data_IF_133072723076
#
_entry.id   IF_133072723076
#
_cell.length_a   1.000
_cell.length_b   1.000
_cell.length_c   1.000
_cell.angle_alpha   90.00
_cell.angle_beta   90.00
_cell.angle_gamma   90.00
#
_symmetry.space_group_name_H-M   'P 1'
#
loop_
_entity.id
_entity.type
_entity.pdbx_description
1 polymer ?
#
# COMPACT_ATOMS: atom_id res chain seq x y z
N UNK A 1 -5.51 -23.02 -24.50
CA UNK A 1 -5.23 -21.69 -24.66
C UNK A 1 -6.96 -21.24 -24.92
N UNK A 2 -7.71 -21.25 -23.86
CA UNK A 2 -8.88 -20.15 -24.47
C UNK A 2 -8.67 -19.27 -24.02
N UNK A 3 -9.02 -18.42 -25.52
CA UNK A 3 -8.93 -16.75 -25.76
C UNK A 3 -10.30 -16.41 -24.69
N UNK A 4 -10.17 -14.87 -23.98
CA UNK A 4 -11.29 -14.74 -23.61
C UNK A 4 -11.91 -14.43 -24.65
N UNK A 5 -13.67 -14.77 -24.17
CA UNK A 5 -14.13 -14.42 -25.21
C UNK A 5 -14.63 -12.72 -25.45
N UNK A 6 -14.07 -12.21 -26.75
CA UNK A 6 -14.01 -10.66 -26.51
C UNK A 6 -15.60 -9.67 -26.38
N UNK A 7 -16.45 -10.79 -26.11
CA UNK A 7 -17.75 -10.00 -25.63
C UNK A 7 -17.90 -9.46 -24.25
N UNK A 8 -16.75 -9.91 -23.44
CA UNK A 8 -17.07 -9.04 -22.19
C UNK A 8 -16.06 -8.67 -21.54
N UNK A 9 -14.99 -7.28 -22.40
CA UNK A 9 -14.36 -7.21 -21.86
C UNK A 9 -14.74 -5.10 -21.42
N UNK A 10 -14.70 -3.89 -20.85
CA UNK A 10 -14.62 -3.30 -20.44
C UNK A 10 -13.23 -2.42 -20.59
N UNK A 11 -13.55 -1.64 -20.84
CA UNK A 11 -12.42 0.03 -20.58
C UNK A 11 -12.59 0.92 -19.57
N UNK A 12 -11.94 0.82 -18.59
CA UNK A 12 -12.72 1.65 -17.51
C UNK A 12 -11.16 2.45 -16.88
N UNK A 13 -11.41 3.70 -15.92
CA UNK A 13 -10.78 4.35 -15.68
C UNK A 13 -9.90 3.81 -14.52
N UNK A 14 -8.73 3.87 -13.92
CA UNK A 14 -8.27 3.87 -13.02
C UNK A 14 -7.95 4.75 -11.84
N UNK A 15 -8.60 4.33 -11.25
CA UNK A 15 -8.50 5.06 -9.50
C UNK A 15 -7.94 4.76 -8.86
N UNK A 16 -6.81 5.26 -7.91
CA UNK A 16 -6.33 4.76 -6.65
C UNK A 16 -7.32 4.23 -5.77
N UNK A 17 -7.10 3.37 -5.06
CA UNK A 17 -8.21 3.14 -3.80
C UNK A 17 -7.42 3.24 -2.65
N UNK A 18 -7.73 4.22 -1.98
CA UNK A 18 -6.98 4.64 -0.35
C UNK A 18 -7.71 3.79 0.82
N UNK A 19 -8.41 2.72 0.74
CA UNK A 19 -9.16 2.09 1.81
C UNK A 19 -8.32 1.59 2.40
N UNK A 20 -8.19 1.14 3.95
CA UNK A 20 -7.13 0.46 4.58
C UNK A 20 -7.97 -1.21 4.41
N UNK A 21 -9.09 -1.04 4.24
CA UNK A 21 -9.77 -2.70 3.97
C UNK A 21 -9.00 -3.49 2.89
N UNK A 22 -9.04 -2.73 1.42
CA UNK A 22 -8.43 -3.32 0.51
C UNK A 22 -6.98 -3.20 -0.34
N UNK A 23 -5.99 -2.72 0.86
CA UNK A 23 -4.72 -1.88 0.84
C UNK A 23 -4.02 -3.49 0.63
N UNK A 24 -3.00 -2.81 -0.48
CA UNK A 24 -2.33 -3.92 -1.17
C UNK A 24 -2.61 -5.63 -1.02
N UNK A 25 -4.36 -6.06 -0.89
CA UNK A 25 -4.25 -7.30 -0.90
C UNK A 25 -4.97 -8.05 -2.01
N UNK A 26 -5.16 -7.18 -3.06
CA UNK A 26 -5.38 -7.69 -4.70
C UNK A 26 -6.45 -7.78 -5.00
N UNK A 27 -7.34 -6.32 -4.29
CA UNK A 27 -8.70 -6.83 -4.85
C UNK A 27 -9.32 -5.12 -5.13
N UNK A 28 -9.50 -5.52 -6.21
CA UNK A 28 -10.22 -4.27 -6.77
C UNK A 28 -11.71 -4.22 -6.79
N UNK A 29 -12.24 -2.94 -6.93
CA UNK A 29 -13.90 -2.05 -6.88
C UNK A 29 -14.24 -2.24 -7.75
N UNK A 30 -15.07 -2.25 -8.55
CA UNK A 30 -16.03 -2.44 -9.61
C UNK A 30 -17.38 -1.96 -9.50
N UNK A 31 -17.69 -0.82 -10.01
CA UNK A 31 -18.85 -0.29 -9.63
C UNK A 31 -19.97 -1.91 -10.24
N UNK A 32 -21.10 -2.03 -9.75
CA UNK A 32 -22.23 -3.16 -9.93
C UNK A 32 -22.67 -3.27 -11.32
N UNK A 33 -22.82 -2.00 -11.86
CA UNK A 33 -22.90 -2.23 -13.27
C UNK A 33 -22.29 -3.02 -14.30
N UNK A 34 -20.41 -2.49 -13.77
CA UNK A 34 -19.65 -3.06 -14.52
C UNK A 34 -19.66 -4.75 -13.89
N UNK A 35 -19.48 -5.11 -12.73
CA UNK A 35 -19.69 -6.94 -12.94
C UNK A 35 -20.65 -7.08 -13.30
N UNK A 36 -21.82 -6.58 -13.36
CA UNK A 36 -23.00 -7.21 -14.14
C UNK A 36 -22.55 -7.28 -15.74
N UNK A 37 -22.21 -6.44 -16.58
CA UNK A 37 -21.88 -6.24 -17.66
C UNK A 37 -20.60 -7.09 -17.93
N UNK A 38 -19.77 -7.29 -17.12
CA UNK A 38 -18.53 -8.17 -16.93
C UNK A 38 -19.44 -10.21 -17.63
N UNK A 39 -20.78 -10.27 -16.42
CA UNK A 39 -20.79 -11.49 -16.11
C UNK A 39 -20.29 -12.45 -15.25
N UNK A 40 -20.00 -11.45 -14.21
CA UNK A 40 -19.04 -11.78 -13.22
C UNK A 40 -19.89 -11.87 -11.75
N UNK A 41 -19.07 -12.40 -10.79
CA UNK A 41 -20.04 -12.06 -9.26
C UNK A 41 -18.80 -11.31 -8.56
N UNK A 42 -19.10 -11.08 -7.03
CA UNK A 42 -18.40 -10.35 -6.65
C UNK A 42 -17.29 -11.54 -6.16
N UNK A 43 -16.20 -11.48 -5.68
CA UNK A 43 -14.95 -12.36 -5.53
C UNK A 43 -14.48 -13.44 -6.73
N UNK A 44 -14.96 -12.84 -7.86
CA UNK A 44 -14.23 -13.71 -9.15
C UNK A 44 -13.07 -12.89 -9.39
N UNK A 45 -12.20 -13.24 -10.44
CA UNK A 45 -11.19 -12.77 -10.31
C UNK A 45 -11.55 -12.29 -12.12
N UNK A 46 -10.57 -11.44 -12.12
CA UNK A 46 -10.73 -9.92 -13.60
C UNK A 46 -8.70 -10.08 -14.08
N UNK A 47 -8.92 -9.94 -15.05
CA UNK A 47 -7.23 -9.66 -15.77
C UNK A 47 -7.62 -8.08 -16.05
N UNK A 48 -6.44 -7.19 -15.73
CA UNK A 48 -6.33 -5.83 -15.83
C UNK A 48 -5.04 -5.97 -16.55
N UNK A 49 -5.49 -5.21 -18.12
CA UNK A 49 -4.51 -5.02 -18.85
C UNK A 49 -4.57 -3.39 -19.12
N UNK A 50 -2.90 -2.80 -18.76
CA UNK A 50 -2.40 -1.82 -18.76
C UNK A 50 -1.16 -1.69 -19.95
N UNK A 51 -0.09 -1.37 -19.35
CA UNK A 51 1.42 -2.08 -20.26
C UNK A 51 1.79 -2.96 -19.72
N UNK A 52 0.72 -3.87 -18.85
CA UNK A 52 1.23 -4.90 -18.57
C UNK A 52 -0.24 -5.90 -18.00
N UNK A 53 0.19 -6.99 -17.86
CA UNK A 53 -1.25 -7.79 -17.78
C UNK A 53 -1.07 -8.65 -16.21
N UNK A 54 -1.83 -7.87 -15.39
CA UNK A 54 -2.44 -9.20 -14.14
C UNK A 54 -3.49 -9.22 -14.00
N UNK A 55 -3.70 -9.85 -12.95
CA UNK A 55 -4.85 -10.63 -11.89
C UNK A 55 -5.25 -10.38 -11.07
N UNK A 56 -6.13 -9.65 -10.77
CA UNK A 56 -6.98 -9.57 -9.29
C UNK A 56 -8.45 -10.11 -8.84
N UNK A 57 -8.77 -9.93 -7.83
CA UNK A 57 -10.16 -10.47 -7.11
C UNK A 57 -11.17 -9.12 -6.96
N UNK A 58 -12.11 -9.04 -7.53
CA UNK A 58 -13.23 -7.75 -8.08
C UNK A 58 -14.52 -8.05 -6.78
N UNK A 59 -14.01 -6.76 -5.88
CA UNK A 59 -15.36 -6.63 -5.29
C UNK A 59 -15.95 -5.41 -5.19
N UNK A 60 -17.25 -5.62 -5.03
CA UNK A 60 -18.24 -4.32 -4.75
C UNK A 60 -17.78 -3.05 -4.76
N UNK A 61 -17.39 -2.22 -5.29
CA UNK A 61 -17.65 -0.95 -5.52
C UNK A 61 -18.51 -0.29 -4.68
N UNK A 62 -18.39 0.74 -3.71
CA UNK A 62 -19.03 2.02 -2.83
C UNK A 62 -20.41 2.75 -4.38
N UNK A 63 -21.56 2.48 -3.79
CA UNK A 63 -22.47 2.93 -4.40
C UNK A 63 -22.55 4.19 -5.16
N UNK A 64 -21.74 5.06 -4.74
CA UNK A 64 -21.49 6.48 -5.13
C UNK A 64 -19.88 6.80 -5.82
N UNK A 65 -19.57 5.28 -6.14
CA UNK A 65 -18.17 5.42 -7.18
C UNK A 65 -18.71 5.52 -8.36
N UNK A 66 -17.62 6.52 -9.52
CA UNK A 66 -18.53 7.22 -10.90
C UNK A 66 -18.46 5.39 -11.49
N UNK A 67 -19.18 5.78 -12.24
CA UNK A 67 -19.46 4.59 -13.31
C UNK A 67 -18.25 4.51 -13.92
N UNK A 68 -17.77 3.85 -14.38
CA UNK A 68 -16.46 3.53 -15.42
C UNK A 68 -15.06 3.75 -15.05
N UNK A 69 -15.40 3.82 -13.99
CA UNK A 69 -14.27 3.53 -13.02
C UNK A 69 -13.55 2.41 -12.07
N UNK A 70 -12.34 1.81 -12.19
CA UNK A 70 -12.14 0.96 -11.42
C UNK A 70 -11.16 1.35 -10.25
N UNK A 71 -11.37 1.50 -9.06
CA UNK A 71 -10.72 1.08 -8.11
C UNK A 71 -9.49 0.52 -7.78
N UNK A 72 -7.68 0.68 -7.90
CA UNK A 72 -6.88 -0.27 -7.64
C UNK A 72 -5.98 0.12 -6.44
N UNK A 73 -5.32 -0.37 -5.64
CA UNK A 73 -4.56 -0.21 -4.67
C UNK A 73 -3.28 -0.29 -5.57
N UNK A 74 -1.98 0.75 -4.62
CA UNK A 74 -1.26 0.91 -5.71
C UNK A 74 0.17 -0.14 -6.38
N UNK A 75 -0.07 -1.37 -5.81
CA UNK A 75 0.66 -2.37 -5.96
C UNK A 75 0.06 -3.00 -7.67
N UNK A 76 -1.23 -3.21 -7.40
CA UNK A 76 -1.92 -3.75 -8.30
C UNK A 76 -2.09 -2.50 -9.26
N UNK A 77 -2.05 -1.39 -9.18
CA UNK A 77 -1.99 -0.01 -10.24
C UNK A 77 -0.45 -1.03 -10.92
N UNK A 78 0.63 -0.85 -10.00
CA UNK A 78 2.19 -1.08 -10.48
C UNK A 78 2.40 -2.31 -11.44
N UNK A 79 1.41 -3.31 -10.65
CA UNK A 79 1.43 -4.94 -12.05
C UNK A 79 0.64 -4.29 -12.93
N UNK A 80 0.09 -3.86 -13.17
CA UNK A 80 -0.65 -3.43 -14.29
C UNK A 80 0.06 -2.69 -15.44
N UNK A 81 0.88 -1.95 -14.86
CA UNK A 81 1.95 -1.05 -15.27
C UNK A 81 0.93 0.19 -15.76
N UNK A 82 -0.02 0.72 -14.76
CA UNK A 82 -1.06 2.05 -15.23
C UNK A 82 -0.12 3.13 -14.01
N UNK A 83 -1.08 4.14 -14.57
CA UNK A 83 -0.82 5.51 -13.91
C UNK A 83 -2.18 5.83 -13.44
N UNK A 84 -2.56 6.34 -12.58
CA UNK A 84 -3.71 6.54 -11.88
C UNK A 84 -4.49 7.72 -12.89
N UNK A 85 -5.89 8.02 -13.36
CA UNK A 85 -6.51 8.06 -14.85
C UNK A 85 -6.64 7.84 -15.66
N UNK A 86 -5.19 5.99 -16.38
CA UNK A 86 -5.16 5.93 -17.10
C UNK A 86 -6.42 4.63 -17.78
N UNK A 87 -6.74 4.77 -18.83
CA UNK A 87 -7.93 3.48 -19.11
C UNK A 87 -7.13 1.57 -18.44
N UNK A 88 -7.98 1.16 -18.34
CA UNK A 88 -7.73 -0.18 -18.31
C UNK A 88 -8.61 -1.28 -19.23
N UNK A 89 -8.44 -2.23 -19.19
CA UNK A 89 -9.49 -3.21 -20.33
C UNK A 89 -9.16 -4.13 -19.00
N UNK A 90 -10.57 -4.16 -18.78
CA UNK A 90 -10.74 -5.60 -17.39
C UNK A 90 -11.54 -6.30 -18.21
N UNK A 91 -11.20 -7.35 -17.69
CA UNK A 91 -12.22 -8.85 -18.47
C UNK A 91 -11.73 -9.50 -17.22
N UNK A 92 -13.48 -10.78 -17.47
CA UNK A 92 -13.25 -12.06 -16.72
C UNK A 92 -11.55 -12.93 -17.26
N UNK A 93 -11.35 -13.63 -15.63
CA UNK A 93 -9.97 -14.86 -16.25
C UNK A 93 -10.48 -15.51 -14.93
N UNK A 94 -10.06 -17.04 -15.83
CA UNK A 94 -10.17 -17.88 -15.00
C UNK A 94 -8.71 -18.20 -14.13
N UNK A 95 -8.72 -18.44 -12.83
CA UNK A 95 -7.88 -18.43 -12.02
C UNK A 95 -8.07 -19.89 -11.25
N UNK A 96 -6.43 -20.59 -11.41
CA UNK A 96 -6.60 -21.93 -10.71
C UNK A 96 -5.97 -22.00 -9.20
N UNK A 97 -6.02 -22.76 -8.85
CA UNK A 97 -5.10 -23.26 -7.39
C UNK A 97 -4.03 -23.12 -7.96
N UNK A 98 -2.98 -22.59 -7.40
CA UNK A 98 -1.65 -22.63 -7.40
C UNK A 98 -1.18 -23.90 -6.87
N UNK A 99 -0.51 -25.30 -7.81
CA UNK A 99 0.40 -26.24 -6.89
C UNK A 99 1.30 -25.79 -6.06
N UNK A 100 2.19 -24.65 -7.13
CA UNK A 100 3.67 -24.03 -6.26
C UNK A 100 3.34 -22.25 -6.90
N UNK A 101 4.53 -21.66 -5.41
CA UNK A 101 4.26 -20.22 -5.80
C UNK A 101 5.82 -20.09 -5.74
N UNK A 102 6.87 -19.55 -6.67
CA UNK A 102 7.88 -19.32 -6.19
C UNK A 102 8.77 -17.37 -6.29
N UNK A 103 8.98 -17.23 -4.88
CA UNK A 103 9.07 -15.81 -4.74
C UNK A 103 10.15 -15.42 -4.13
N UNK A 104 10.54 -13.88 -4.90
CA UNK A 104 11.82 -13.12 -3.98
C UNK A 104 11.44 -12.11 -3.43
N UNK A 105 12.26 -11.55 -2.30
CA UNK A 105 11.96 -10.57 -1.76
C UNK A 105 13.57 -9.84 -1.16
N UNK A 106 13.58 -9.28 0.45
CA UNK A 106 13.98 -8.37 0.91
C UNK A 106 15.23 -9.90 1.42
N UNK A 107 16.34 -9.67 1.69
CA UNK A 107 17.50 -10.90 2.11
C UNK A 107 16.44 -11.03 3.56
N UNK A 108 16.35 -9.78 4.71
CA UNK A 108 16.03 -9.69 5.68
C UNK A 108 14.20 -10.63 5.67
N UNK A 109 13.57 -10.64 4.69
CA UNK A 109 12.41 -11.12 4.36
C UNK A 109 12.41 -12.95 4.25
N UNK A 110 13.46 -13.45 3.01
CA UNK A 110 13.83 -14.14 2.62
C UNK A 110 14.52 -15.31 4.09
N UNK A 111 15.53 -14.63 4.52
CA UNK A 111 15.88 -15.30 5.86
C UNK A 111 15.09 -15.52 6.97
N UNK A 112 13.88 -14.92 7.33
CA UNK A 112 13.19 -14.79 8.60
C UNK A 112 11.71 -14.82 8.47
N UNK A 113 11.07 -14.91 7.18
CA UNK A 113 9.55 -15.51 7.35
C UNK A 113 9.71 -17.02 6.41
N UNK A 114 8.94 -17.94 7.17
CA UNK A 114 9.15 -19.05 7.29
C UNK A 114 8.18 -19.70 5.84
N UNK A 115 7.86 -20.81 4.58
CA UNK A 115 7.06 -20.78 4.02
C UNK A 115 6.07 -21.28 4.37
N UNK A 116 5.53 -21.66 5.74
CA UNK A 116 4.36 -21.57 5.94
C UNK A 116 3.19 -20.57 6.54
N UNK A 117 4.38 -19.41 7.42
CA UNK A 117 3.94 -18.18 7.20
C UNK A 117 3.65 -17.39 5.98
N UNK A 118 4.63 -17.37 5.08
CA UNK A 118 4.60 -16.91 3.76
C UNK A 118 2.97 -17.22 3.05
N UNK A 119 2.60 -18.71 3.07
CA UNK A 119 1.90 -19.32 2.50
C UNK A 119 0.21 -18.80 2.91
N UNK A 120 -0.02 -18.31 4.33
CA UNK A 120 -0.90 -18.34 5.24
C UNK A 120 -1.21 -16.56 5.07
N UNK A 121 0.08 -15.93 4.89
CA UNK A 121 -0.04 -14.40 3.87
C UNK A 121 -0.95 -14.34 2.97
N UNK A 122 -0.21 -15.25 1.98
CA UNK A 122 -0.90 -14.90 0.64
C UNK A 122 -2.27 -15.86 0.22
N UNK A 123 -2.63 -16.25 1.26
CA UNK A 123 -3.54 -17.55 1.14
C UNK A 123 -5.24 -16.69 0.60
N UNK A 124 -5.35 -17.28 -0.96
CA UNK A 124 -6.90 -16.51 -1.56
C UNK A 124 -6.06 -15.26 -2.53
N UNK A 125 -4.99 -15.02 -2.49
CA UNK A 125 -4.28 -13.68 -3.47
C UNK A 125 -4.13 -14.39 -4.62
N UNK A 126 -4.72 -13.71 -6.06
CA UNK A 126 -4.28 -13.45 -7.25
C UNK A 126 -3.22 -13.26 -7.75
N UNK A 127 -2.34 -14.05 -8.37
CA UNK A 127 -1.17 -13.16 -9.14
C UNK A 127 -1.04 -14.16 -10.13
N UNK A 128 0.04 -13.58 -11.00
CA UNK A 128 0.69 -13.92 -12.27
C UNK A 128 2.51 -13.88 -11.90
N UNK A 129 3.09 -14.05 -13.00
CA UNK A 129 4.68 -14.15 -12.70
C UNK A 129 5.17 -12.81 -13.35
N UNK A 130 5.71 -12.23 -12.57
CA UNK A 130 6.33 -10.87 -12.37
C UNK A 130 5.41 -9.87 -11.56
N UNK A 131 4.46 -9.62 -11.12
CA UNK A 131 3.99 -9.51 -10.41
C UNK A 131 4.51 -9.10 -8.94
N UNK A 132 4.10 -7.90 -8.37
CA UNK A 132 4.60 -7.50 -6.67
C UNK A 132 3.72 -8.08 -6.17
N UNK A 133 3.68 -8.42 -5.28
CA UNK A 133 2.89 -8.81 -4.00
C UNK A 133 2.91 -8.64 -2.40
N UNK A 134 2.04 -8.06 -1.57
CA UNK A 134 2.72 -7.48 -0.56
C UNK A 134 2.44 -9.09 0.49
N UNK A 135 2.66 -8.99 1.63
CA UNK A 135 2.31 -9.85 2.99
C UNK A 135 1.35 -9.63 3.60
N UNK A 136 0.43 -8.95 3.63
CA UNK A 136 -0.56 -7.82 4.09
C UNK A 136 -1.47 -9.09 3.75
N UNK A 137 -2.07 -9.96 4.65
CA UNK A 137 -2.84 -11.09 4.66
C UNK A 137 -4.17 -10.29 4.11
N UNK A 138 -5.45 -10.90 2.74
CA UNK A 138 -6.67 -10.94 2.50
C UNK A 138 -7.51 -11.82 3.58
N UNK A 139 -8.79 -10.73 4.02
CA UNK A 139 -9.85 -11.28 4.30
C UNK A 139 -10.58 -12.22 3.81
N UNK A 140 -10.70 -13.41 4.54
CA UNK A 140 -11.31 -14.62 3.76
C UNK A 140 -12.99 -14.72 4.42
N UNK A 141 -12.72 -14.21 5.09
CA UNK A 141 -14.55 -14.32 5.96
C UNK A 141 -14.25 -15.15 7.23
N UNK A 142 -15.38 -15.46 7.56
CA UNK A 142 -15.80 -16.05 9.13
C UNK A 142 -14.85 -17.33 9.16
N UNK A 143 -14.36 -17.56 10.10
CA UNK A 143 -13.21 -18.99 9.67
C UNK A 143 -12.24 -18.82 9.51
N UNK A 144 -11.46 -17.93 9.02
CA UNK A 144 -10.11 -17.29 8.28
C UNK A 144 -9.57 -16.48 9.38
N UNK A 145 -8.29 -17.00 10.08
CA UNK A 145 -8.01 -15.80 11.29
C UNK A 145 -6.78 -15.11 10.08
N UNK A 146 -6.68 -14.09 10.22
CA UNK A 146 -5.26 -13.31 9.29
C UNK A 146 -4.54 -13.18 10.71
N UNK A 147 -4.89 -13.12 12.18
CA UNK A 147 -4.00 -12.81 13.12
C UNK A 147 -3.01 -13.41 13.34
N UNK A 148 -2.95 -14.67 12.77
CA UNK A 148 -2.18 -15.47 13.31
C UNK A 148 -0.88 -15.38 12.46
N UNK A 149 -1.19 -15.14 11.01
CA UNK A 149 -0.10 -15.00 10.07
C UNK A 149 0.41 -13.42 10.29
N UNK A 150 -0.11 -12.45 10.46
CA UNK A 150 0.37 -11.19 10.74
C UNK A 150 1.24 -11.17 12.48
N UNK A 151 0.70 -11.85 13.50
CA UNK A 151 1.47 -11.85 14.48
C UNK A 151 3.11 -12.77 14.51
N UNK A 152 2.86 -13.44 13.36
CA UNK A 152 3.62 -14.47 12.77
C UNK A 152 5.14 -13.70 12.11
N UNK A 153 4.35 -12.90 11.15
CA UNK A 153 5.23 -11.69 10.15
C UNK A 153 5.89 -10.55 11.32
N UNK A 154 4.95 -10.06 12.23
CA UNK A 154 5.31 -9.14 13.18
C UNK A 154 6.82 -9.81 13.66
N UNK A 155 6.47 -10.67 14.53
CA UNK A 155 7.79 -11.61 15.09
C UNK A 155 8.75 -11.52 14.43
N UNK A 156 8.84 -12.07 12.61
CA UNK A 156 9.69 -12.65 11.89
C UNK A 156 11.04 -11.28 12.02
N UNK A 157 10.07 -10.09 11.13
CA UNK A 157 10.47 -9.10 10.23
C UNK A 157 10.06 -7.60 10.86
N UNK A 158 9.60 -7.72 12.15
CA UNK A 158 9.29 -6.43 12.85
C UNK A 158 7.92 -5.76 11.78
N UNK A 159 8.06 -4.61 11.88
CA UNK A 159 6.99 -3.28 11.50
C UNK A 159 7.10 -3.40 9.89
N UNK A 160 8.32 -4.08 9.80
CA UNK A 160 8.79 -3.92 8.23
C UNK A 160 8.31 -4.71 7.16
N UNK A 161 7.39 -5.98 8.15
CA UNK A 161 6.03 -6.64 6.80
C UNK A 161 5.22 -6.03 6.13
N UNK A 162 4.60 -5.43 6.59
CA UNK A 162 3.64 -4.46 5.70
C UNK A 162 4.14 -3.55 4.82
N UNK A 163 5.21 -3.09 4.55
CA UNK A 163 5.59 -2.17 3.29
C UNK A 163 6.82 -3.44 2.58
N UNK A 164 7.05 -4.54 2.45
CA UNK A 164 7.66 -5.39 2.12
C UNK A 164 6.74 -6.23 1.35
N UNK A 165 7.30 -6.10 -0.48
CA UNK A 165 6.51 -6.17 -1.60
C UNK A 165 7.55 -7.81 -2.08
N UNK A 166 7.25 -8.93 -2.49
CA UNK A 166 7.55 -10.04 -3.10
C UNK A 166 7.37 -10.10 -4.25
N UNK A 167 8.29 -10.58 -4.90
CA UNK A 167 8.23 -10.53 -6.50
C UNK A 167 7.85 -11.96 -6.66
N UNK A 168 6.85 -12.19 -7.79
CA UNK A 168 6.71 -13.61 -7.92
C UNK A 168 7.46 -14.30 -9.20
N UNK A 169 8.16 -15.14 -9.17
CA UNK A 169 9.37 -15.37 -9.55
C UNK A 169 8.92 -17.07 -10.39
N UNK A 170 8.02 -17.87 -10.55
CA UNK A 170 7.17 -18.82 -10.72
C UNK A 170 6.09 -19.12 -10.32
N UNK A 171 5.28 -19.61 -10.90
CA UNK A 171 3.83 -20.22 -11.20
C UNK A 171 3.85 -21.39 -11.52
N UNK A 172 2.60 -22.57 -10.47
CA UNK A 172 2.30 -24.20 -11.48
C UNK A 172 0.80 -23.79 -10.74
N UNK A 173 0.13 -23.99 -12.16
CA UNK A 173 0.08 -24.20 -13.56
C UNK A 173 0.51 -22.92 -14.14
N UNK A 174 1.02 -22.54 -15.27
CA UNK A 174 1.20 -21.57 -16.01
C UNK A 174 0.21 -20.58 -16.21
N UNK A 175 0.10 -18.75 -15.91
CA UNK A 175 -0.94 -18.19 -16.11
C UNK A 175 -1.05 -17.61 -14.71
N UNK A 176 -2.63 -16.95 -14.14
CA UNK A 176 -2.94 -16.52 -13.19
C UNK A 176 -3.21 -17.80 -12.05
N UNK A 177 -2.73 -17.44 -11.31
CA UNK A 177 -3.07 -18.66 -10.12
C UNK A 177 -3.46 -17.78 -8.69
N UNK A 178 -4.07 -18.48 -7.89
CA UNK A 178 -4.63 -18.32 -6.23
C UNK A 178 -4.00 -18.91 -5.47
N UNK A 179 -3.31 -18.80 -4.46
CA UNK A 179 -2.71 -19.37 -3.30
C UNK A 179 -3.77 -19.87 -2.65
N UNK A 180 -3.59 -21.25 -2.46
CA UNK A 180 -4.45 -22.42 -1.31
C UNK A 180 -3.94 -22.64 -0.31
N UNK A 181 -4.80 -23.68 0.76
CA UNK A 181 -4.17 -24.00 1.91
C UNK A 181 -2.90 -24.91 1.23
N UNK A 182 -3.05 -26.04 0.81
CA UNK A 182 -2.19 -26.94 0.09
C UNK A 182 -0.88 -26.54 -0.90
N UNK A 183 -1.23 -25.19 -1.47
CA UNK A 183 -0.15 -24.46 -2.40
C UNK A 183 1.41 -24.88 -1.75
N UNK A 184 2.17 -25.49 -2.27
CA UNK A 184 3.48 -25.07 -1.83
C UNK A 184 4.58 -24.00 -2.52
N UNK A 185 4.32 -22.91 -1.22
CA UNK A 185 5.09 -21.68 -1.32
C UNK A 185 6.79 -21.08 -0.49
N UNK A 186 7.57 -21.36 -1.49
CA UNK A 186 8.78 -21.32 -1.22
C UNK A 186 9.04 -19.99 -2.30
N UNK A 187 10.81 -19.26 -1.18
CA UNK A 187 11.37 -18.56 -1.85
C UNK A 187 12.68 -19.18 -3.07
N UNK A 188 12.82 -18.18 -3.89
CA UNK A 188 13.68 -18.97 -5.02
C UNK A 188 14.94 -17.96 -4.74
N UNK A 189 15.58 -18.30 -5.52
CA UNK A 189 17.19 -17.91 -5.49
C UNK A 189 16.64 -16.83 -6.69
N UNK A 190 16.41 -15.86 -6.00
CA UNK A 190 15.79 -14.75 -7.21
C UNK A 190 16.50 -13.62 -7.24
N UNK A 191 16.89 -13.39 -8.52
CA UNK A 191 17.39 -12.21 -8.88
C UNK A 191 16.71 -10.40 -8.11
N UNK A 192 17.14 -9.43 -7.05
CA UNK A 192 15.89 -9.17 -6.80
C UNK A 192 16.06 -8.16 -8.14
N UNK A 193 14.62 -7.87 -8.33
CA UNK A 193 14.15 -7.08 -9.28
C UNK A 193 14.58 -5.61 -8.85
N UNK A 194 14.95 -5.26 -9.35
CA UNK A 194 15.58 -3.65 -9.08
C UNK A 194 13.98 -2.64 -9.58
N UNK A 195 12.71 -2.62 -8.82
CA UNK A 195 12.02 -2.14 -8.84
C UNK A 195 11.71 -1.20 -7.13
N UNK A 196 11.85 0.43 -7.08
CA UNK A 196 11.66 0.75 -6.03
C UNK A 196 11.02 -0.13 -4.70
N UNK A 197 12.03 -0.24 -4.07
CA UNK A 197 11.34 -0.54 -2.54
C UNK A 197 10.93 0.92 -1.69
N UNK A 198 9.78 0.81 -1.74
CA UNK A 198 9.26 1.74 -0.26
C UNK A 198 9.46 0.96 0.78
N UNK A 199 10.62 1.16 1.65
CA UNK A 199 10.99 0.53 2.78
C UNK A 199 10.47 1.38 4.09
N UNK A 200 9.07 1.14 4.42
CA UNK A 200 8.80 1.49 5.79
C UNK A 200 10.00 1.52 6.80
N UNK A 201 10.35 2.20 7.35
CA UNK A 201 11.14 2.57 8.54
C UNK A 201 12.54 2.45 8.70
N UNK A 202 13.02 2.10 6.94
CA UNK A 202 14.37 2.59 6.66
C UNK A 202 14.58 4.44 6.12
N UNK A 203 15.30 4.96 6.94
CA UNK A 203 16.00 5.96 6.53
C UNK A 203 16.28 6.10 4.81
N UNK A 204 15.01 6.56 4.23
CA UNK A 204 15.28 6.37 2.54
C UNK A 204 15.69 7.52 2.22
N UNK A 205 17.65 7.85 2.39
CA UNK A 205 18.08 8.83 1.42
C UNK A 205 17.98 8.29 0.16
N UNK A 206 17.43 8.31 -0.91
CA UNK A 206 17.07 8.52 -2.13
C UNK A 206 15.83 8.54 -3.05
N UNK A 207 14.86 9.33 -2.99
CA UNK A 207 14.10 9.48 -4.14
C UNK A 207 14.86 10.45 -4.89
N UNK A 208 14.33 10.51 -5.88
CA UNK A 208 15.24 11.05 -7.12
C UNK A 208 14.37 12.84 -6.20
N UNK A 209 15.69 13.66 -6.32
CA UNK A 209 15.43 14.35 -5.61
C UNK A 209 14.71 15.61 -6.17
N UNK A 210 13.50 15.82 -6.12
CA UNK A 210 12.55 16.56 -7.01
C UNK A 210 12.46 18.05 -5.97
N UNK A 211 13.41 19.09 -6.81
CA UNK A 211 13.34 20.55 -6.04
C UNK A 211 12.56 21.02 -6.10
N UNK A 212 12.84 21.87 -5.20
CA UNK A 212 11.36 22.36 -4.24
C UNK A 212 10.82 23.56 -5.55
N UNK A 213 11.82 24.07 -6.62
CA UNK A 213 11.74 24.79 -7.84
C UNK A 213 10.80 24.39 -9.09
N UNK A 214 10.90 22.56 -8.53
CA UNK A 214 10.38 22.05 -9.93
C UNK A 214 8.68 21.70 -9.37
N UNK A 215 8.69 22.04 -8.35
CA UNK A 215 7.04 21.98 -7.43
C UNK A 215 5.95 23.55 -8.12
N UNK A 216 5.57 23.20 -9.74
CA UNK A 216 5.07 24.28 -10.06
C UNK A 216 3.60 24.48 -9.47
N UNK A 217 3.16 25.78 -8.83
CA UNK A 217 1.95 25.78 -8.33
C UNK A 217 2.41 25.78 -6.59
N UNK A 218 3.03 25.09 -6.65
CA UNK A 218 2.77 24.79 -4.64
C UNK A 218 4.35 25.70 -4.06
N UNK A 219 4.73 26.11 -4.66
CA UNK A 219 6.02 27.29 -4.09
C UNK A 219 5.42 28.12 -2.83
N UNK A 220 4.37 28.46 -2.89
CA UNK A 220 4.29 29.30 -1.57
C UNK A 220 4.29 28.39 -0.56
N UNK A 221 3.61 27.21 -0.50
CA UNK A 221 3.30 26.49 0.49
C UNK A 221 4.57 25.56 0.63
N UNK A 222 5.09 25.50 0.01
CA UNK A 222 6.61 24.82 0.36
C UNK A 222 7.22 25.77 1.03
N UNK A 223 7.77 27.18 0.78
CA UNK A 223 8.07 28.13 1.02
C UNK A 223 8.30 27.94 2.69
N UNK A 224 6.64 28.11 2.94
CA UNK A 224 5.76 28.66 4.58
C UNK A 224 6.25 27.35 5.31
N UNK A 225 6.12 26.03 5.27
CA UNK A 225 6.40 24.78 5.69
C UNK A 225 7.59 24.37 5.67
N UNK A 226 8.56 25.13 5.23
CA UNK A 226 10.71 25.52 5.11
C UNK A 226 10.42 26.06 6.36
N UNK A 227 9.90 27.20 6.14
CA UNK A 227 9.96 28.41 7.39
C UNK A 227 9.55 27.43 8.53
N UNK A 228 8.07 26.99 8.57
CA UNK A 228 7.87 25.99 9.98
C UNK A 228 8.75 25.09 10.69
N UNK A 229 9.25 24.38 9.78
CA UNK A 229 10.29 23.06 9.87
C UNK A 229 11.10 24.13 10.41
N UNK A 230 12.17 25.09 10.10
CA UNK A 230 13.03 25.79 11.02
C UNK A 230 12.81 26.23 12.24
N UNK A 231 11.72 26.41 11.78
CA UNK A 231 12.02 27.72 13.35
C UNK A 231 11.32 26.36 14.20
N UNK A 232 10.69 25.31 13.91
CA UNK A 232 10.57 23.92 14.88
C UNK A 232 11.62 23.43 15.36
N UNK A 233 12.67 23.16 14.44
CA UNK A 233 13.68 22.14 14.33
C UNK A 233 15.11 22.71 14.67
N UNK A 234 14.92 23.85 13.68
CA UNK A 234 16.50 24.15 13.69
C UNK A 234 17.08 25.44 14.92
N UNK A 235 15.55 25.95 15.36
CA UNK A 235 15.65 27.45 16.30
C UNK A 235 14.72 27.16 17.03
N UNK A 236 14.68 25.81 17.22
CA UNK A 236 13.24 25.69 18.74
C UNK A 236 13.19 26.49 19.98
N UNK A 237 14.60 27.46 20.32
CA UNK A 237 14.53 27.65 21.73
C UNK A 237 13.82 29.22 21.32
N UNK A 238 13.64 30.38 19.83
CA UNK A 238 12.48 30.90 19.43
C UNK A 238 11.59 30.73 19.94
N UNK A 239 11.04 29.67 19.83
CA UNK A 239 9.66 29.48 20.24
C UNK A 239 9.40 29.39 21.41
N UNK A 240 10.47 28.70 22.23
CA UNK A 240 10.51 28.55 23.36
C UNK A 240 10.89 30.36 24.21
N UNK A 241 11.57 31.25 23.68
CA UNK A 241 11.63 32.34 24.16
C UNK A 241 10.17 32.97 24.30
N UNK A 242 9.31 32.63 22.90
CA UNK A 242 7.87 32.95 23.09
C UNK A 242 6.69 32.82 23.72
N UNK A 243 7.24 31.34 24.35
CA UNK A 243 6.26 30.32 25.03
C UNK A 243 5.49 29.97 24.25
N UNK A 244 6.03 29.26 23.13
CA UNK A 244 5.49 28.84 22.24
C UNK A 244 5.74 27.25 22.47
N UNK A 245 4.88 26.23 21.96
CA UNK A 245 5.24 25.03 21.74
C UNK A 245 6.30 24.68 20.57
N UNK A 246 7.02 23.73 20.63
CA UNK A 246 7.94 23.33 19.94
C UNK A 246 7.46 21.91 18.92
N UNK A 247 6.59 21.46 19.25
CA UNK A 247 5.72 20.41 18.31
C UNK A 247 5.21 21.18 17.60
N UNK A 248 5.12 20.43 16.24
CA UNK A 248 4.81 21.21 14.55
C UNK A 248 4.06 19.63 14.15
N UNK A 249 2.86 20.44 14.10
CA UNK A 249 1.56 19.74 13.30
C UNK A 249 1.16 20.12 12.53
N UNK A 250 1.33 19.57 10.86
CA UNK A 250 0.65 19.83 9.81
C UNK A 250 0.37 19.03 9.50
N UNK A 251 -1.15 20.00 8.82
CA UNK A 251 -2.01 18.94 7.63
C UNK A 251 -1.88 19.45 6.19
N UNK A 252 -1.65 18.94 5.84
CA UNK A 252 -1.57 18.92 4.08
C UNK A 252 -2.88 18.53 3.92
N UNK A 253 -3.81 19.56 3.25
CA UNK A 253 -5.02 18.87 2.43
C UNK A 253 -5.20 19.55 0.59
N UNK A 254 -5.99 18.26 0.00
CA UNK A 254 -5.84 18.64 -1.41
C UNK A 254 -6.27 17.71 -2.26
N UNK A 255 -7.00 17.95 -3.26
CA UNK A 255 -7.61 16.38 -4.16
C UNK A 255 -6.08 15.92 -4.40
N UNK A 256 -6.62 14.46 -4.63
CA UNK A 256 -5.33 13.24 -5.04
C UNK A 256 -5.05 13.47 -5.95
N UNK A 257 -3.48 12.99 -5.92
CA UNK A 257 -2.65 13.35 -7.31
C UNK A 257 -1.88 14.80 -7.31
N UNK A 258 -2.59 15.65 -6.44
CA UNK A 258 -1.92 16.90 -6.74
C UNK A 258 0.08 17.30 -6.21
N UNK A 259 0.64 16.02 -5.97
CA UNK A 259 1.72 16.04 -4.86
C UNK A 259 2.49 16.22 -3.88
N UNK A 260 0.95 16.19 -2.83
CA UNK A 260 0.93 16.28 -1.28
C UNK A 260 1.82 15.78 -0.79
N UNK A 261 2.42 14.80 -1.14
CA UNK A 261 3.52 13.92 -0.59
C UNK A 261 4.79 14.38 -1.05
N UNK A 262 4.76 14.95 -2.55
CA UNK A 262 6.55 15.13 -3.20
C UNK A 262 6.52 16.29 -2.44
N UNK A 263 5.60 17.17 -2.59
CA UNK A 263 5.97 18.45 -1.35
C UNK A 263 6.36 18.38 -0.13
N UNK A 264 5.79 17.64 0.68
CA UNK A 264 6.75 17.42 2.05
C UNK A 264 8.13 16.75 2.24
N UNK A 265 8.38 15.47 0.88
CA UNK A 265 9.50 15.02 0.94
C UNK A 265 10.58 16.26 0.33
N UNK A 266 9.99 16.80 -0.59
CA UNK A 266 11.06 17.77 -0.91
C UNK A 266 11.59 19.06 -0.16
N UNK A 267 10.70 19.25 0.72
CA UNK A 267 10.69 20.47 1.65
C UNK A 267 11.54 19.56 3.05
N UNK A 268 11.59 18.29 3.24
CA UNK A 268 12.32 17.80 4.08
C UNK A 268 13.59 17.29 3.46
N UNK A 269 13.96 17.80 2.37
CA UNK A 269 15.13 17.25 1.70
C UNK A 269 16.63 17.37 2.68
N UNK A 270 17.52 16.53 3.11
CA UNK A 270 18.79 16.40 3.92
C UNK A 270 17.76 16.80 5.59
N UNK A 271 16.92 16.33 5.90
CA UNK A 271 16.45 16.09 6.96
C UNK A 271 15.74 14.32 7.07
N UNK A 272 15.79 13.76 8.23
CA UNK A 272 15.43 12.82 8.53
C UNK A 272 13.61 12.46 8.68
N UNK A 273 13.15 11.65 7.92
CA UNK A 273 11.91 11.37 7.48
C UNK A 273 11.63 10.21 7.64
N UNK A 274 10.59 10.06 8.13
CA UNK A 274 9.85 8.82 8.99
C UNK A 274 8.42 8.63 8.23
N UNK A 275 8.46 7.83 7.19
CA UNK A 275 7.31 7.83 6.94
C UNK A 275 6.16 6.82 6.99
N UNK A 276 4.83 7.03 6.98
CA UNK A 276 3.81 5.97 7.61
C UNK A 276 2.66 6.38 6.11
N UNK A 277 2.67 4.82 5.74
CA UNK A 277 1.32 5.40 4.94
C UNK A 277 0.04 4.83 5.53
N UNK A 278 -1.28 5.23 5.32
CA UNK A 278 -2.16 5.11 6.12
C UNK A 278 -2.63 3.87 6.02
N UNK A 279 -3.03 3.84 4.15
CA UNK A 279 -3.48 2.65 3.99
C UNK A 279 -3.19 1.49 4.74
N UNK A 280 -1.96 1.76 4.33
CA UNK A 280 -0.99 0.23 4.86
C UNK A 280 -1.08 -0.12 6.44
N UNK A 281 -0.78 1.22 7.41
CA UNK A 281 -0.91 0.54 8.73
C UNK A 281 -2.71 0.68 9.14
N UNK A 282 -3.76 1.41 8.65
CA UNK A 282 -4.93 1.42 8.67
C UNK A 282 -5.24 -0.21 8.61
N UNK A 283 -4.95 -0.71 7.70
CA UNK A 283 -5.39 -2.32 6.90
C UNK A 283 -4.67 -3.13 8.55
N UNK A 284 -4.27 -2.93 9.50
CA UNK A 284 -3.78 -3.82 10.81
C UNK A 284 -4.53 -3.61 11.39
N UNK A 285 -4.40 -5.05 12.69
CA UNK A 285 -5.37 -5.19 13.73
C UNK A 285 -5.12 -3.88 14.34
N UNK A 286 -6.30 -3.50 15.19
CA UNK A 286 -6.37 -2.47 16.06
C UNK A 286 -4.78 -1.72 17.09
N UNK A 287 -4.75 -3.51 17.74
CA UNK A 287 -3.65 -3.24 18.54
C UNK A 287 -2.02 -2.67 17.57
N UNK A 288 -2.11 -3.15 16.62
CA UNK A 288 -0.74 -3.36 16.10
C UNK A 288 -0.23 -1.93 14.90
N UNK A 289 -1.96 -1.38 14.90
CA UNK A 289 -1.94 0.11 14.21
C UNK A 289 -1.36 0.94 14.75
N UNK A 290 -1.82 0.70 16.77
CA UNK A 290 -1.47 1.58 17.89
C UNK A 290 0.37 1.35 17.95
N UNK A 291 1.05 0.11 17.92
CA UNK A 291 2.35 -0.03 17.90
C UNK A 291 3.01 0.41 16.75
N UNK A 292 2.29 0.44 15.98
CA UNK A 292 3.07 0.68 14.37
C UNK A 292 3.15 2.72 14.86
N UNK A 293 2.40 3.23 15.19
CA UNK A 293 2.39 4.74 15.20
C UNK A 293 3.02 4.79 16.57
N UNK A 294 3.35 4.22 17.32
CA UNK A 294 4.14 4.73 18.61
C UNK A 294 5.22 4.18 18.47
N UNK A 295 5.85 3.31 17.60
CA UNK A 295 7.48 2.98 17.26
C UNK A 295 7.76 3.65 15.99
N UNK A 296 6.91 3.98 15.24
CA UNK A 296 7.17 5.79 14.77
C UNK A 296 7.48 6.91 15.05
N UNK A 297 6.87 7.46 15.95
CA UNK A 297 7.28 8.14 17.11
C UNK A 297 8.04 8.41 17.80
N UNK A 298 8.69 7.21 18.68
CA UNK A 298 9.63 6.55 19.33
C UNK A 298 10.74 7.10 18.22
N UNK A 299 10.80 7.02 17.20
CA UNK A 299 11.95 6.73 16.49
C UNK A 299 12.61 8.35 16.12
N UNK A 300 11.33 8.82 15.62
CA UNK A 300 11.44 10.18 15.66
C UNK A 300 11.67 11.41 16.69
N UNK A 301 10.95 10.75 18.31
CA UNK A 301 11.47 11.77 18.90
C UNK A 301 12.75 11.00 19.42
N UNK A 302 13.59 9.82 19.18
CA UNK A 302 15.11 9.89 19.60
C UNK A 302 16.06 10.16 19.33
N UNK A 303 15.77 10.63 17.78
CA UNK A 303 16.86 10.40 16.56
C UNK A 303 16.59 12.13 15.94
N UNK A 304 15.13 12.51 16.46
CA UNK A 304 14.69 13.70 15.43
C UNK A 304 14.18 13.49 14.31
N UNK A 305 13.69 14.64 13.50
CA UNK A 305 13.64 14.52 12.59
C UNK A 305 11.37 14.87 11.95
N UNK A 306 11.27 14.35 11.20
CA UNK A 306 10.06 14.38 10.90
C UNK A 306 8.83 13.51 10.86
N UNK A 307 7.67 12.71 11.20
CA UNK A 307 6.85 12.00 10.80
C UNK A 307 5.81 12.44 9.62
N UNK A 308 6.09 11.91 8.73
CA UNK A 308 5.14 12.07 7.72
C UNK A 308 4.04 10.50 7.82
N UNK A 309 2.79 11.08 7.43
CA UNK A 309 1.39 10.22 7.60
C UNK A 309 0.95 10.45 6.30
N UNK A 310 0.75 9.44 5.66
CA UNK A 310 0.38 9.77 4.10
C UNK A 310 -0.99 9.15 4.44
N UNK A 311 -2.03 9.63 3.44
CA UNK A 311 -3.73 9.53 3.21
C UNK A 311 -3.87 8.91 5.01
N UNK A 312 -3.66 10.52 5.71
CA UNK A 312 -4.42 10.03 6.94
C UNK A 312 -5.97 9.61 7.09
N UNK A 313 -6.43 10.05 6.31
CA UNK A 313 -8.21 9.47 6.54
C UNK A 313 -8.16 8.11 6.98
N UNK A 314 -7.31 7.17 6.43
CA UNK A 314 -7.05 5.82 5.95
C UNK A 314 -7.15 5.37 7.77
N UNK A 315 -6.01 6.29 8.15
CA UNK A 315 -5.43 5.82 9.46
C UNK A 315 -6.62 6.35 10.71
N UNK A 316 -7.13 7.54 10.20
CA UNK A 316 -7.91 8.22 11.11
C UNK A 316 -9.14 8.41 10.52
N UNK A 317 -10.14 7.38 10.58
CA UNK A 317 -11.20 7.37 9.68
C UNK A 317 -12.18 8.86 10.59
N UNK A 318 -13.61 8.92 9.40
CA UNK A 318 -14.41 10.22 10.19
C UNK A 318 -15.25 9.25 11.35
N UNK A 319 -15.22 8.28 11.20
CA UNK A 319 -16.30 7.49 11.94
C UNK A 319 -15.68 7.22 13.43
N UNK A 320 -15.73 7.50 14.43
CA UNK A 320 -15.31 7.76 15.69
C UNK A 320 -15.10 5.93 16.19
N UNK A 321 -13.78 4.78 15.88
CA UNK A 321 -13.31 4.04 16.48
C UNK A 321 -12.54 4.47 17.63
N UNK A 322 -12.41 3.62 18.82
CA UNK A 322 -11.90 3.56 19.76
C UNK A 322 -10.09 3.79 19.63
N UNK A 323 -9.34 2.99 18.63
CA UNK A 323 -8.34 2.98 18.09
C UNK A 323 -7.73 4.36 17.87
N UNK A 324 -8.61 5.10 17.15
CA UNK A 324 -8.43 6.35 16.36
C UNK A 324 -7.71 7.20 17.66
N UNK A 325 -8.68 7.34 18.68
CA UNK A 325 -8.49 8.27 20.10
C UNK A 325 -6.59 7.55 20.77
N UNK A 326 -6.62 6.53 21.02
CA UNK A 326 -5.00 5.60 21.20
C UNK A 326 -4.10 6.45 20.26
N UNK A 327 -4.06 6.31 19.13
CA UNK A 327 -3.53 7.14 17.80
C UNK A 327 -2.98 8.94 17.92
N UNK A 328 -4.08 9.19 18.21
CA UNK A 328 -4.12 10.54 18.38
C UNK A 328 -3.13 10.94 19.86
N UNK A 329 -3.58 10.23 20.69
CA UNK A 329 -2.37 10.13 21.96
C UNK A 329 -1.11 9.91 21.55
N UNK A 330 -0.71 8.66 20.79
CA UNK A 330 0.31 8.87 20.58
C UNK A 330 1.18 9.85 19.91
N UNK A 331 0.53 10.24 18.94
CA UNK A 331 0.75 11.80 18.25
C UNK A 331 1.22 12.94 18.59
N UNK A 332 0.77 13.17 19.94
CA UNK A 332 0.59 14.52 20.50
C UNK A 332 1.83 14.42 21.43
#
# INVERSE_FOLDING_TARGET
MTHPDPARQLTLTARLNTSAVDSRRGVVRLHPNAIAALGIREWDAVSLTGSRTTAAVAGLAAADTAVGTVLLDDVTLSNAGLREGTEVIVSPVTVYGARSVTLSGSTLATQSVPPVTLRQALLGKVMTVGDAVSLLPRDLGPGTSTSAASRALAAAVGISWTSELLTVTGVDPDGPVSVQPNSLVTWGAGVPAAMGTSTAGQVSISSPEIQIEELKGAQPQAAKLTEWLKLALDEPHLLQTLGAGTNLGVLVSGPAGVGKATLVRAVCDGRRLVTLDGPEIGALAAGDRVKAVASAVQAVRHEGGVLLITDADALLPAAAEPVASLILSELR
#
